data_IF_391509106650
#
_entry.id   IF_391509106650
#
_cell.length_a   1.000
_cell.length_b   1.000
_cell.length_c   1.000
_cell.angle_alpha   90.00
_cell.angle_beta   90.00
_cell.angle_gamma   90.00
#
_symmetry.space_group_name_H-M   'P 1'
#
loop_
_entity.id
_entity.type
_entity.pdbx_description
1 polymer ?
#
# COMPACT_ATOMS: atom_id res chain seq x y z
N UNK A 1 -25.04 -21.17 10.65
CA UNK A 1 -23.90 -22.16 10.72
C UNK A 1 -22.98 -22.03 10.48
N UNK A 2 -22.54 -22.59 11.84
CA UNK A 2 -21.04 -22.80 12.01
C UNK A 2 -19.68 -22.27 11.35
N UNK A 3 -19.13 -21.30 11.38
CA UNK A 3 -18.41 -20.47 10.99
C UNK A 3 -16.96 -20.78 12.33
N UNK A 4 -16.58 -22.53 12.01
CA UNK A 4 -15.83 -22.34 13.04
C UNK A 4 -14.69 -21.94 13.05
N UNK A 5 -14.47 -20.92 14.01
CA UNK A 5 -12.97 -20.33 14.10
C UNK A 5 -12.02 -21.46 14.72
N UNK A 6 -11.37 -22.38 13.44
CA UNK A 6 -10.04 -22.59 13.96
C UNK A 6 -9.38 -21.91 14.94
N UNK A 7 -8.89 -22.23 16.21
CA UNK A 7 -7.47 -21.30 16.19
C UNK A 7 -6.28 -21.95 15.59
N UNK A 8 -5.91 -21.31 14.87
CA UNK A 8 -4.37 -21.45 14.26
C UNK A 8 -3.51 -20.32 15.22
N UNK A 9 -2.98 -20.95 15.79
CA UNK A 9 -1.98 -19.95 16.54
C UNK A 9 -0.68 -20.49 15.61
N UNK A 10 -0.93 -19.06 14.93
CA UNK A 10 0.08 -18.92 13.82
C UNK A 10 1.51 -18.50 14.67
N UNK A 11 1.77 -19.57 15.29
CA UNK A 11 3.57 -19.34 15.50
C UNK A 11 4.12 -19.41 14.37
N UNK A 12 4.60 -18.00 14.17
CA UNK A 12 5.52 -18.27 13.19
C UNK A 12 6.72 -18.26 14.10
N UNK A 13 7.00 -19.27 14.56
CA UNK A 13 8.11 -19.36 15.46
C UNK A 13 9.39 -19.02 14.62
N UNK A 14 10.30 -19.72 15.22
CA UNK A 14 11.93 -19.78 14.22
C UNK A 14 12.06 -21.01 13.09
N UNK A 15 10.98 -20.67 12.04
CA UNK A 15 11.14 -21.29 10.60
C UNK A 15 12.74 -21.07 10.15
N UNK A 16 12.71 -22.58 9.36
CA UNK A 16 14.28 -22.57 8.74
C UNK A 16 13.90 -21.20 7.72
N UNK A 17 14.95 -20.64 7.21
CA UNK A 17 14.72 -19.67 6.17
C UNK A 17 15.23 -20.10 4.88
N UNK A 18 15.43 -21.70 4.92
CA UNK A 18 15.70 -22.02 3.82
C UNK A 18 14.66 -22.64 2.79
N UNK A 19 14.16 -22.30 1.70
CA UNK A 19 13.07 -22.02 0.93
C UNK A 19 12.17 -20.71 1.38
N UNK A 20 12.17 -20.20 1.95
CA UNK A 20 11.55 -18.98 2.32
C UNK A 20 10.50 -18.39 1.75
N UNK A 21 10.85 -18.16 -0.11
CA UNK A 21 10.08 -17.47 -1.10
C UNK A 21 9.19 -18.89 -1.28
N UNK A 22 9.14 -19.59 -1.58
CA UNK A 22 8.42 -21.06 -1.65
C UNK A 22 6.69 -21.20 -1.59
N UNK A 23 5.85 -20.87 -1.92
CA UNK A 23 4.51 -21.39 -1.76
C UNK A 23 4.16 -22.32 -0.41
N UNK A 24 4.40 -23.15 -0.38
CA UNK A 24 4.54 -24.14 0.37
C UNK A 24 5.21 -23.23 1.79
N UNK A 25 5.73 -22.82 2.04
CA UNK A 25 6.84 -22.35 3.20
C UNK A 25 5.93 -22.02 4.37
N UNK A 26 5.91 -21.90 5.56
CA UNK A 26 5.47 -21.78 6.96
C UNK A 26 4.85 -20.17 6.78
N UNK A 27 6.12 -19.43 6.82
CA UNK A 27 6.40 -18.28 6.75
C UNK A 27 5.12 -17.68 5.51
N UNK A 28 5.04 -18.07 3.95
CA UNK A 28 3.92 -17.71 3.10
C UNK A 28 2.82 -18.63 3.63
N UNK A 29 2.97 -19.63 4.48
CA UNK A 29 1.65 -19.61 4.65
C UNK A 29 0.63 -18.87 5.53
N UNK A 30 1.77 -18.47 6.47
CA UNK A 30 0.92 -17.77 7.69
C UNK A 30 1.03 -16.40 6.83
N UNK A 31 1.66 -15.63 5.79
CA UNK A 31 1.33 -14.80 5.27
C UNK A 31 0.00 -14.79 4.59
N UNK A 32 -0.26 -15.87 4.19
CA UNK A 32 -1.48 -15.86 3.24
C UNK A 32 -2.49 -16.05 4.34
N UNK A 33 -2.85 -16.53 5.54
CA UNK A 33 -3.40 -16.61 6.63
C UNK A 33 -3.86 -15.44 7.06
N UNK A 34 -3.11 -14.37 7.04
CA UNK A 34 -3.18 -12.98 7.38
C UNK A 34 -3.73 -11.98 6.35
N UNK A 35 -3.39 -12.41 4.74
CA UNK A 35 -4.54 -12.18 3.57
C UNK A 35 -5.90 -12.10 3.72
N UNK A 36 -6.11 -13.28 4.14
CA UNK A 36 -7.36 -14.04 4.48
C UNK A 36 -7.98 -13.07 5.01
N UNK A 37 -7.79 -13.20 6.52
CA UNK A 37 -8.30 -12.61 7.39
C UNK A 37 -8.72 -11.01 7.11
N UNK A 38 -7.56 -10.82 6.71
CA UNK A 38 -7.73 -8.98 6.35
C UNK A 38 -8.57 -8.63 5.45
N UNK A 39 -8.35 -8.95 3.95
CA UNK A 39 -9.55 -9.09 2.78
C UNK A 39 -10.59 -10.04 2.73
N UNK A 40 -10.71 -10.59 3.52
CA UNK A 40 -12.00 -11.59 3.50
C UNK A 40 -11.92 -12.46 2.42
N UNK A 41 -11.15 -12.64 1.59
CA UNK A 41 -10.80 -13.91 0.34
C UNK A 41 -10.55 -15.06 0.69
N UNK A 42 -11.16 -16.20 0.25
CA UNK A 42 -10.74 -17.46 0.06
C UNK A 42 -9.52 -17.69 -0.60
N UNK A 43 -8.43 -17.23 -0.10
CA UNK A 43 -6.62 -17.22 -0.65
C UNK A 43 -6.85 -18.93 -1.44
N UNK A 44 -7.00 -20.05 -0.95
CA UNK A 44 -6.80 -21.11 -1.58
C UNK A 44 -7.31 -20.83 -3.15
N UNK A 45 -8.59 -20.00 -3.47
CA UNK A 45 -9.16 -20.13 -4.61
C UNK A 45 -8.38 -18.89 -5.63
N UNK A 46 -7.66 -18.05 -4.83
CA UNK A 46 -7.09 -17.22 -6.20
C UNK A 46 -5.56 -18.29 -7.01
N UNK A 47 -5.16 -17.34 -8.01
CA UNK A 47 -4.34 -17.41 -8.57
C UNK A 47 -2.76 -16.75 -8.01
N UNK A 48 -1.72 -17.18 -7.95
CA UNK A 48 -0.47 -16.73 -7.77
C UNK A 48 0.36 -16.87 -8.30
N UNK A 49 1.51 -16.22 -8.54
CA UNK A 49 2.94 -16.06 -9.39
C UNK A 49 3.95 -15.77 -8.72
N UNK A 50 5.05 -15.87 -8.82
CA UNK A 50 6.16 -14.74 -8.63
C UNK A 50 6.06 -13.73 -8.91
N UNK A 51 6.37 -12.77 -8.21
CA UNK A 51 6.71 -11.15 -8.06
C UNK A 51 8.27 -10.98 -8.46
N UNK A 52 8.56 -10.17 -8.84
CA UNK A 52 10.32 -9.54 -9.66
C UNK A 52 10.81 -9.72 -8.09
N UNK A 53 10.25 -9.17 -6.88
CA UNK A 53 11.39 -9.80 -6.01
C UNK A 53 11.49 -11.20 -5.52
N UNK A 54 10.96 -12.64 -6.08
CA UNK A 54 10.77 -13.51 -6.25
C UNK A 54 9.95 -14.41 -4.92
N UNK A 55 8.99 -13.72 -4.58
CA UNK A 55 8.24 -14.06 -3.42
C UNK A 55 7.17 -14.20 -4.04
N UNK A 56 6.18 -15.16 -3.68
CA UNK A 56 4.68 -15.52 -4.46
C UNK A 56 4.10 -14.06 -4.05
N UNK A 57 2.83 -13.64 -5.15
CA UNK A 57 1.66 -12.57 -5.03
C UNK A 57 0.49 -12.98 -5.47
N UNK A 58 -0.52 -12.78 -4.62
CA UNK A 58 -1.68 -13.13 -5.44
C UNK A 58 -2.56 -12.94 -5.80
N UNK A 59 -3.21 -12.99 -7.18
CA UNK A 59 -4.25 -12.32 -8.11
C UNK A 59 -5.45 -11.77 -6.98
N UNK A 60 -5.67 -11.04 -6.62
CA UNK A 60 -6.60 -10.07 -5.53
C UNK A 60 -7.20 -8.92 -6.11
N UNK A 61 -8.99 -9.18 -6.28
CA UNK A 61 -9.48 -7.80 -6.71
C UNK A 61 -9.20 -6.82 -5.63
N UNK A 62 -8.56 -5.48 -6.37
CA UNK A 62 -8.00 -4.26 -5.64
C UNK A 62 -9.45 -3.98 -4.78
N UNK A 63 -10.73 -3.80 -5.11
CA UNK A 63 -11.34 -3.43 -3.66
C UNK A 63 -11.19 -4.25 -2.31
N UNK A 64 -11.19 -5.89 -2.50
CA UNK A 64 -10.73 -6.31 -1.67
C UNK A 64 -9.34 -6.43 -0.81
N UNK A 65 -8.23 -5.85 -1.32
CA UNK A 65 -6.90 -5.10 -0.79
C UNK A 65 -7.65 -4.01 -0.80
N UNK A 66 -8.20 -2.94 -1.14
CA UNK A 66 -8.21 -1.93 -0.29
C UNK A 66 -9.04 -2.19 1.23
N UNK A 67 -9.98 -3.04 1.10
CA UNK A 67 -10.96 -3.53 2.17
C UNK A 67 -9.24 -4.08 3.62
N UNK A 68 -8.82 -5.00 2.99
CA UNK A 68 -7.54 -5.34 3.56
C UNK A 68 -6.99 -4.31 4.19
N UNK A 69 -6.75 -2.97 3.13
CA UNK A 69 -5.78 -1.76 3.85
C UNK A 69 -6.86 -1.37 5.00
N UNK A 70 -8.02 -1.17 5.16
CA UNK A 70 -8.73 -0.48 6.11
C UNK A 70 -8.95 -1.05 6.89
N UNK A 71 -9.19 -2.65 6.87
CA UNK A 71 -8.42 -3.24 8.42
C UNK A 71 -7.47 -3.40 9.15
N UNK A 72 -6.23 -3.02 8.09
CA UNK A 72 -5.35 -2.65 8.53
C UNK A 72 -4.97 -1.52 9.28
N UNK A 73 -5.02 -0.43 8.76
CA UNK A 73 -5.41 0.79 9.26
C UNK A 73 -5.85 1.15 10.75
N UNK A 74 -7.14 0.18 11.02
CA UNK A 74 -7.90 -0.05 12.51
C UNK A 74 -7.03 -1.22 13.66
N UNK A 75 -6.44 -0.13 14.23
CA UNK A 75 -5.68 -1.38 15.57
C UNK A 75 -7.05 -1.27 16.25
N UNK A 76 -7.30 -2.19 16.66
CA UNK A 76 -8.70 -2.26 18.04
C UNK A 76 -8.58 -1.87 19.31
N UNK A 77 -8.15 -0.79 19.44
CA UNK A 77 -7.41 -0.82 20.64
C UNK A 77 -6.15 -1.28 20.99
N UNK A 78 -5.52 -2.06 20.70
CA UNK A 78 -4.57 -2.88 20.74
C UNK A 78 -4.57 -4.11 21.54
N UNK A 79 -6.67 -4.68 21.17
CA UNK A 79 -6.94 -5.73 22.19
C UNK A 79 -6.69 -6.79 21.71
N UNK A 80 -5.79 -7.04 20.88
CA UNK A 80 -5.64 -8.26 20.03
C UNK A 80 -3.76 -8.56 19.94
N UNK A 81 -2.88 -9.75 19.97
CA UNK A 81 -2.05 -9.87 19.65
C UNK A 81 -1.54 -9.44 17.74
N UNK A 82 -2.40 -9.38 17.18
CA UNK A 82 -2.58 -8.84 15.45
C UNK A 82 -2.40 -7.20 15.20
N UNK A 83 -3.56 -7.17 16.47
CA UNK A 83 -3.63 -4.91 16.28
C UNK A 83 -2.53 -4.49 16.86
N UNK A 84 -1.66 -5.17 18.17
CA UNK A 84 -0.42 -4.51 18.63
C UNK A 84 0.71 -4.89 17.69
N UNK A 85 0.45 -5.84 16.42
CA UNK A 85 1.44 -6.20 15.75
C UNK A 85 1.11 -4.97 14.14
N UNK A 86 0.32 -4.75 14.04
CA UNK A 86 -0.40 -3.81 12.98
C UNK A 86 0.10 -2.61 13.54
N UNK A 87 -0.25 -1.70 14.69
CA UNK A 87 0.00 -0.85 15.19
C UNK A 87 1.49 -0.52 15.43
N UNK A 88 2.21 -1.13 15.45
CA UNK A 88 3.90 -1.44 15.86
C UNK A 88 4.20 -0.99 14.41
N UNK A 89 3.53 -1.69 13.13
CA UNK A 89 3.89 -1.65 11.41
C UNK A 89 3.77 -0.22 11.13
N UNK A 90 2.30 0.16 11.70
CA UNK A 90 2.23 1.68 11.38
C UNK A 90 2.58 2.33 12.00
N UNK A 91 3.35 2.64 13.01
CA UNK A 91 4.35 3.76 13.54
C UNK A 91 5.85 3.74 12.95
N UNK A 92 5.99 2.47 12.52
CA UNK A 92 7.40 1.81 11.63
C UNK A 92 7.01 2.71 10.95
N UNK A 93 6.35 2.82 9.65
CA UNK A 93 6.27 3.21 8.65
C UNK A 93 6.70 4.37 8.65
N UNK A 94 5.16 5.54 9.85
CA UNK A 94 5.62 6.50 9.79
C UNK A 94 6.83 7.14 10.64
N UNK A 95 7.20 6.30 11.04
CA UNK A 95 8.68 7.18 12.14
C UNK A 95 9.94 7.28 10.95
N UNK A 96 9.96 5.89 9.87
CA UNK A 96 11.10 5.77 9.20
C UNK A 96 10.64 5.54 7.62
N UNK A 97 10.22 6.57 7.03
CA UNK A 97 9.46 6.31 5.61
C UNK A 97 10.60 5.83 4.66
N UNK A 98 11.54 6.44 5.01
CA UNK A 98 12.73 5.82 3.71
C UNK A 98 13.53 4.45 3.75
N UNK A 99 12.80 3.70 4.94
CA UNK A 99 12.71 2.00 5.07
C UNK A 99 11.63 1.30 4.25
N UNK A 100 10.65 2.24 4.18
CA UNK A 100 9.36 2.05 3.48
C UNK A 100 9.74 1.92 1.62
N UNK A 101 10.16 2.93 1.10
CA UNK A 101 10.29 2.97 -0.26
C UNK A 101 12.09 3.49 -1.25
N UNK A 102 12.42 3.96 0.27
CA UNK A 102 14.07 4.85 -0.13
C UNK A 102 13.63 6.62 -0.22
N UNK A 103 14.59 7.19 -0.28
CA UNK A 103 14.31 8.82 -0.36
C UNK A 103 13.92 9.71 -1.70
N UNK A 104 14.30 8.97 -2.81
CA UNK A 104 13.94 9.56 -3.86
C UNK A 104 12.41 8.64 -4.30
N UNK A 105 11.44 8.97 -3.69
CA UNK A 105 10.45 8.25 -3.99
C UNK A 105 8.98 8.79 -3.39
N UNK A 106 7.73 9.54 -4.20
CA UNK A 106 6.53 9.58 -3.98
C UNK A 106 6.27 9.38 -2.62
N UNK A 107 6.57 7.71 -2.32
CA UNK A 107 6.01 7.00 -1.13
C UNK A 107 6.27 7.57 0.25
N UNK A 108 7.53 8.09 0.41
CA UNK A 108 8.36 8.56 1.09
C UNK A 108 8.32 9.91 1.49
N UNK A 109 8.07 10.64 0.40
CA UNK A 109 7.48 12.04 -0.09
C UNK A 109 6.22 12.45 0.77
N UNK A 110 5.16 11.51 0.79
CA UNK A 110 3.99 11.86 0.81
C UNK A 110 3.77 11.45 2.29
N UNK A 111 4.31 10.22 2.99
CA UNK A 111 4.18 10.27 4.37
C UNK A 111 5.43 10.91 5.21
N UNK A 112 6.34 11.75 4.58
CA UNK A 112 7.13 13.06 5.69
C UNK A 112 6.47 14.07 5.53
N UNK A 113 5.43 14.57 4.40
CA UNK A 113 5.13 15.91 4.15
C UNK A 113 3.36 15.93 5.13
N UNK A 114 2.87 14.56 5.47
CA UNK A 114 1.92 14.05 5.80
C UNK A 114 1.75 13.87 7.48
N UNK A 115 3.33 13.88 7.57
CA UNK A 115 3.89 13.22 9.26
C UNK A 115 3.42 12.06 9.44
N UNK A 116 3.35 11.32 8.81
CA UNK A 116 3.08 9.69 8.85
C UNK A 116 1.20 9.73 8.60
N UNK A 117 0.48 10.64 8.94
CA UNK A 117 -1.23 10.83 8.57
C UNK A 117 -1.46 9.83 7.37
N UNK A 118 -0.84 9.86 6.50
CA UNK A 118 -0.77 9.43 4.95
C UNK A 118 0.30 8.42 4.62
N UNK A 119 0.10 6.63 4.99
CA UNK A 119 0.71 6.00 5.13
C UNK A 119 0.56 5.38 3.64
N UNK A 120 1.91 5.19 2.51
CA UNK A 120 1.72 5.12 1.25
C UNK A 120 2.67 3.98 0.94
N UNK A 121 2.38 3.08 -0.13
CA UNK A 121 3.27 2.35 -0.90
C UNK A 121 3.05 2.14 -2.32
N UNK A 122 4.22 2.36 -2.92
CA UNK A 122 4.16 1.87 -4.15
C UNK A 122 4.31 0.49 -4.56
N UNK A 123 3.68 0.01 -5.35
CA UNK A 123 3.45 -1.31 -6.27
C UNK A 123 4.23 -1.72 -7.57
N UNK A 124 4.48 -2.58 -8.38
CA UNK A 124 5.03 -2.81 -9.75
C UNK A 124 3.74 -2.53 -10.72
N UNK A 125 4.58 -1.93 -11.94
CA UNK A 125 3.37 -1.34 -12.86
C UNK A 125 2.43 -0.31 -12.24
N UNK A 126 2.88 0.72 -11.95
CA UNK A 126 1.47 2.25 -11.38
C UNK A 126 0.64 1.51 -10.52
N UNK A 127 1.01 1.11 -9.74
CA UNK A 127 0.05 0.60 -8.38
C UNK A 127 0.98 1.16 -7.35
N UNK A 128 -0.36 1.76 -6.42
CA UNK A 128 -0.44 2.55 -5.14
C UNK A 128 -1.45 2.02 -4.06
N UNK A 129 -0.76 1.47 -2.95
CA UNK A 129 -1.71 1.24 -1.41
C UNK A 129 -1.42 2.38 -0.88
N UNK A 130 -2.30 2.48 0.07
CA UNK A 130 -2.06 2.83 1.32
C UNK A 130 -3.65 2.74 2.65
N UNK A 131 -2.50 3.69 3.98
CA UNK A 131 -3.67 3.71 4.41
C UNK A 131 -3.83 4.73 5.35
N UNK A 132 -5.12 5.78 5.93
CA UNK A 132 -4.96 6.57 6.91
C UNK A 132 -5.18 5.75 8.24
N UNK A 133 -4.81 5.62 9.48
CA UNK A 133 -4.45 5.22 10.51
C UNK A 133 -6.01 6.16 11.34
N UNK A 134 -6.03 7.52 11.16
CA UNK A 134 -7.28 8.25 12.03
C UNK A 134 -8.53 7.65 12.06
N UNK A 135 -8.78 7.56 10.25
CA UNK A 135 -9.54 7.21 9.65
C UNK A 135 -10.54 6.00 9.37
N UNK A 136 -9.36 4.96 9.39
CA UNK A 136 -9.56 3.57 8.98
C UNK A 136 -9.73 3.39 7.80
N UNK A 137 -9.22 4.25 6.98
CA UNK A 137 -9.24 4.34 5.08
C UNK A 137 -8.29 3.76 5.02
N UNK A 138 -9.05 2.70 3.93
CA UNK A 138 -7.53 1.92 2.81
C UNK A 138 -7.74 2.40 1.51
N UNK A 139 -7.07 2.19 0.53
CA UNK A 139 -7.14 2.52 -1.33
C UNK A 139 -6.29 2.02 -1.50
N UNK A 140 -6.67 1.53 -2.81
CA UNK A 140 -5.88 1.17 -3.57
C UNK A 140 -6.15 1.76 -5.22
N UNK A 141 -4.72 2.09 -5.74
CA UNK A 141 -4.63 2.79 -7.54
C UNK A 141 -4.12 2.11 -8.30
N UNK A 142 -4.47 1.80 -9.00
CA UNK A 142 -3.45 1.28 -10.47
C UNK A 142 -4.21 2.07 -11.77
N UNK A 143 -2.48 2.72 -12.44
CA UNK A 143 -2.64 3.23 -13.56
C UNK A 143 -2.77 1.36 -14.83
N UNK A 144 -3.77 1.61 -15.40
CA UNK A 144 -3.58 0.07 -16.47
C UNK A 144 -2.78 -0.03 -17.68
N UNK A 145 -1.85 1.52 -17.53
CA UNK A 145 -0.55 1.49 -18.54
C UNK A 145 0.43 1.12 -17.82
N UNK A 146 0.35 0.90 -16.36
CA UNK A 146 1.54 0.62 -15.65
C UNK A 146 2.16 1.86 -15.50
N UNK A 147 2.41 2.90 -15.98
CA UNK A 147 3.12 3.72 -15.84
C UNK A 147 3.50 4.86 -14.35
N UNK A 148 4.38 4.77 -14.01
CA UNK A 148 4.51 5.42 -12.63
C UNK A 148 3.86 7.66 -12.64
N UNK A 149 4.63 7.57 -14.02
CA UNK A 149 4.40 9.35 -14.14
C UNK A 149 2.96 9.22 -14.21
N UNK A 150 1.92 8.59 -14.41
CA UNK A 150 0.38 8.59 -14.31
C UNK A 150 0.10 8.40 -13.35
N UNK A 151 0.71 7.63 -12.62
CA UNK A 151 -0.03 6.94 -10.97
C UNK A 151 0.71 7.75 -9.77
N UNK A 152 1.48 8.40 -10.28
CA UNK A 152 1.82 9.44 -9.43
C UNK A 152 1.36 10.59 -9.33
N UNK A 153 0.49 11.09 -10.16
CA UNK A 153 -0.62 12.29 -10.27
C UNK A 153 -1.99 11.93 -10.12
N UNK A 154 -2.10 10.41 -10.49
CA UNK A 154 -3.43 10.15 -9.86
C UNK A 154 -3.52 9.80 -8.36
N UNK A 155 -2.44 9.60 -7.63
CA UNK A 155 -2.59 9.50 -6.18
C UNK A 155 -2.82 10.55 -5.91
N UNK A 156 -1.66 11.96 -6.59
CA UNK A 156 -2.16 13.08 -5.72
C UNK A 156 -3.39 13.81 -5.56
N UNK A 157 -3.92 13.69 -7.04
CA UNK A 157 -5.58 13.61 -7.03
C UNK A 157 -6.22 12.86 -6.27
N UNK A 158 -6.60 11.94 -5.72
CA UNK A 158 -6.65 10.63 -4.81
C UNK A 158 -6.32 11.36 -3.53
N UNK A 159 -5.48 11.76 -3.23
CA UNK A 159 -5.27 12.13 -1.55
C UNK A 159 -5.84 13.46 -1.47
N UNK A 160 -6.12 14.49 -2.48
CA UNK A 160 -6.80 15.89 -2.36
C UNK A 160 -8.22 15.53 -2.22
N UNK A 161 -9.06 14.87 -3.27
CA UNK A 161 -10.47 14.37 -3.30
C UNK A 161 -10.86 13.93 -1.76
N UNK A 162 -9.87 13.17 -1.61
CA UNK A 162 -10.36 12.36 0.00
C UNK A 162 -9.90 13.84 0.93
N UNK A 163 -9.78 14.72 0.54
CA UNK A 163 -9.30 15.88 1.59
C UNK A 163 -8.10 15.58 2.71
N UNK A 164 -6.90 14.49 2.16
CA UNK A 164 -5.82 14.12 3.29
C UNK A 164 -5.10 15.20 3.02
N UNK A 165 -5.04 16.33 2.26
CA UNK A 165 -3.79 16.92 1.81
C UNK A 165 -4.13 18.18 2.50
N UNK A 166 -3.74 19.35 3.25
CA UNK A 166 -3.91 20.74 3.42
C UNK A 166 -3.17 21.47 2.46
N UNK A 167 -3.20 22.68 1.78
CA UNK A 167 -2.73 23.50 1.05
C UNK A 167 -0.84 23.64 0.84
N UNK A 168 -0.44 23.68 2.05
CA UNK A 168 1.14 23.29 2.42
C UNK A 168 1.93 22.00 1.97
N UNK A 169 0.97 21.06 2.35
CA UNK A 169 1.22 19.40 2.04
C UNK A 169 1.29 19.22 0.20
N UNK A 170 -0.05 19.83 -0.16
CA UNK A 170 -0.46 19.79 -1.56
C UNK A 170 1.06 20.57 -2.64
N UNK A 171 1.23 22.04 -2.31
CA UNK A 171 2.44 22.35 -2.59
C UNK A 171 4.05 21.80 -2.90
N UNK A 172 4.03 21.27 -1.56
CA UNK A 172 5.82 20.77 -1.47
C UNK A 172 5.22 19.23 -2.02
N UNK A 173 4.40 18.36 -2.27
CA UNK A 173 4.14 17.29 -3.17
C UNK A 173 4.11 17.46 -4.65
N UNK A 174 4.29 19.49 -5.32
CA UNK A 174 3.89 19.36 -6.50
C UNK A 174 4.65 18.54 -7.78
N UNK A 175 5.82 18.30 -7.00
CA UNK A 175 7.02 17.75 -8.03
C UNK A 175 6.79 16.22 -8.65
N UNK A 176 5.67 15.39 -7.64
CA UNK A 176 5.16 14.31 -7.80
C UNK A 176 3.92 14.31 -8.43
N UNK A 177 3.37 15.34 -7.98
CA UNK A 177 1.82 15.26 -8.50
C UNK A 177 1.55 16.23 -9.94
N UNK A 178 2.35 17.07 -10.09
CA UNK A 178 2.37 17.48 -11.14
C UNK A 178 4.28 17.52 -12.01
N UNK A 179 4.37 16.56 -12.72
CA UNK A 179 5.87 16.27 -13.08
C UNK A 179 5.94 17.63 -14.36
N UNK A 180 6.95 17.98 -14.53
CA UNK A 180 6.77 18.72 -16.09
C UNK A 180 7.58 17.59 -16.62
N UNK A 181 7.38 17.58 -18.01
CA UNK A 181 7.68 16.88 -19.00
C UNK A 181 8.83 17.66 -19.71
N UNK A 182 10.03 17.19 -19.56
CA UNK A 182 11.20 17.31 -20.04
C UNK A 182 11.91 16.47 -21.01
N UNK A 183 12.63 17.77 -22.40
CA UNK A 183 12.93 16.58 -23.37
C UNK A 183 14.38 16.65 -23.19
N UNK A 184 15.14 15.77 -24.27
CA UNK A 184 16.43 15.20 -23.95
C UNK A 184 17.66 16.67 -24.09
N UNK A 185 17.15 17.86 -24.12
CA UNK A 185 17.80 18.89 -24.13
C UNK A 185 17.41 19.79 -22.74
N UNK A 186 16.62 18.69 -21.37
CA UNK A 186 16.51 19.45 -20.18
C UNK A 186 15.81 20.70 -20.33
N UNK A 187 15.11 20.44 -21.76
CA UNK A 187 13.57 21.99 -21.30
C UNK A 187 12.44 21.33 -21.73
N UNK A 188 11.75 22.19 -20.74
CA UNK A 188 10.11 21.66 -20.27
C UNK A 188 9.61 21.94 -21.62
N UNK A 189 8.74 21.30 -22.17
CA UNK A 189 7.97 21.29 -23.18
C UNK A 189 5.97 20.63 -22.52
N UNK A 190 5.70 20.45 -21.56
CA UNK A 190 4.29 20.18 -20.92
C UNK A 190 4.64 20.15 -19.35
N UNK A 191 3.94 19.36 -18.96
CA UNK A 191 2.93 19.29 -17.74
C UNK A 191 2.31 17.82 -17.45
N UNK A 192 2.40 17.10 -16.69
CA UNK A 192 1.01 15.71 -16.21
C UNK A 192 0.37 16.49 -14.86
N UNK A 193 -0.46 16.29 -15.50
CA UNK A 193 -1.67 17.16 -14.25
C UNK A 193 -2.79 16.20 -13.98
N UNK A 194 -3.36 16.15 -12.82
CA UNK A 194 -4.89 15.64 -12.77
C UNK A 194 -5.98 16.37 -13.23
N UNK A 195 -7.22 16.09 -14.16
CA UNK A 195 -8.24 16.65 -14.67
C UNK A 195 -8.78 17.42 -13.44
N UNK A 196 -8.92 18.66 -13.85
CA UNK A 196 -9.57 19.57 -13.33
C UNK A 196 -10.96 18.95 -12.46
N UNK A 197 -11.56 18.42 -12.89
CA UNK A 197 -12.93 18.05 -12.17
C UNK A 197 -12.69 15.96 -12.29
N UNK A 198 -12.61 15.58 -11.12
CA UNK A 198 -12.60 14.06 -10.54
C UNK A 198 -14.41 13.32 -11.05
N UNK A 199 -14.90 13.55 -12.35
CA UNK A 199 -15.94 12.59 -12.12
C UNK A 199 -15.61 11.01 -11.76
N UNK A 200 -16.03 10.78 -10.40
CA UNK A 200 -16.33 9.42 -9.75
C UNK A 200 -18.21 9.02 -10.27
#
# INVERSE_FOLDING_TARGET
GMYSLRPSESTVGRCETRGYSEYGHPTQRAWREVMENLTGLDIGLLAWERDGCGLPALCMPMDALARGFARFAVCDGGTTPRSVAMDRVLRAVAGHPELVAGSGRCCTAVIRETHGRVLVKTGAEGMFSGVVPESGLGFVLKVDDGAWRGSEVALGGLLSALGLLNDSEAEALQPWFRPDVVNSQGKITGRIEAPERWSG
#
